data_IF_259835765364
#
_entry.id   IF_259835765364
#
_cell.length_a   1.000
_cell.length_b   1.000
_cell.length_c   1.000
_cell.angle_alpha   90.00
_cell.angle_beta   90.00
_cell.angle_gamma   90.00
#
_symmetry.space_group_name_H-M   'P 1'
#
loop_
_entity.id
_entity.type
_entity.pdbx_description
1 polymer ?
#
# COMPACT_ATOMS: atom_id res chain seq x y z
N UNK A 1 4.60 16.71 -29.69
CA UNK A 1 3.74 16.88 -28.49
C UNK A 1 4.25 18.65 -29.15
N UNK A 2 3.33 19.72 -29.08
CA UNK A 2 3.71 20.60 -29.47
C UNK A 2 4.26 21.53 -27.96
N UNK A 3 5.48 22.29 -27.83
CA UNK A 3 5.81 22.80 -26.88
C UNK A 3 4.94 24.09 -27.29
N UNK A 4 3.97 23.81 -26.17
CA UNK A 4 3.05 25.23 -25.81
C UNK A 4 4.08 26.46 -25.04
N UNK A 5 4.36 27.26 -25.27
CA UNK A 5 5.22 28.54 -24.91
C UNK A 5 4.25 28.90 -23.18
N UNK A 6 4.84 28.05 -22.44
CA UNK A 6 4.37 28.20 -21.10
C UNK A 6 5.20 29.39 -20.04
N UNK A 7 6.28 30.16 -21.10
CA UNK A 7 6.85 30.67 -20.03
C UNK A 7 7.02 32.10 -20.77
N UNK A 8 5.91 33.34 -20.14
CA UNK A 8 6.24 34.47 -20.49
C UNK A 8 7.25 35.30 -20.59
N UNK A 9 7.95 35.36 -21.46
CA UNK A 9 9.24 35.94 -21.53
C UNK A 9 9.37 36.84 -20.41
N UNK A 10 9.51 36.91 -19.50
CA UNK A 10 9.70 38.19 -18.15
C UNK A 10 10.87 37.85 -17.95
N UNK A 11 12.42 38.06 -17.44
CA UNK A 11 13.55 37.80 -17.27
C UNK A 11 13.88 37.51 -15.54
N UNK A 12 12.93 36.96 -15.37
CA UNK A 12 13.21 36.61 -14.30
C UNK A 12 14.17 35.20 -13.82
N UNK A 13 15.50 35.86 -13.56
CA UNK A 13 16.82 34.78 -13.37
C UNK A 13 16.20 33.60 -12.29
N UNK A 14 16.12 32.55 -13.14
CA UNK A 14 15.88 31.17 -12.84
C UNK A 14 16.98 30.08 -12.40
N UNK A 15 17.10 29.56 -11.50
CA UNK A 15 18.45 28.80 -10.82
C UNK A 15 18.68 28.18 -12.06
N UNK A 16 20.08 27.81 -12.71
CA UNK A 16 20.38 26.83 -13.89
C UNK A 16 20.27 25.66 -12.66
N UNK A 17 19.68 24.67 -13.81
CA UNK A 17 19.35 23.28 -13.24
C UNK A 17 21.01 22.67 -13.40
N UNK A 18 21.22 22.18 -12.20
CA UNK A 18 22.71 20.88 -11.80
C UNK A 18 22.01 19.78 -11.72
N UNK A 19 22.59 19.11 -12.13
CA UNK A 19 22.25 17.34 -11.76
C UNK A 19 22.50 17.58 -10.49
N UNK A 20 24.22 17.67 -10.29
CA UNK A 20 24.57 17.50 -8.81
C UNK A 20 23.79 18.30 -7.42
N UNK A 21 22.92 19.44 -7.87
CA UNK A 21 22.63 20.11 -6.89
C UNK A 21 20.95 20.29 -6.37
N UNK A 22 20.97 19.35 -8.11
CA UNK A 22 19.04 18.91 -7.77
C UNK A 22 19.15 17.43 -7.54
N UNK A 23 19.62 16.79 -6.86
CA UNK A 23 19.42 15.13 -7.28
C UNK A 23 18.12 14.87 -6.53
N UNK A 24 18.03 15.61 -5.05
CA UNK A 24 16.79 15.13 -4.58
C UNK A 24 15.73 15.36 -5.47
N UNK A 25 15.47 16.30 -6.15
CA UNK A 25 14.27 16.75 -7.01
C UNK A 25 14.44 15.97 -7.99
N UNK A 26 15.85 15.71 -8.79
CA UNK A 26 15.19 14.33 -9.74
C UNK A 26 14.65 13.13 -8.70
N UNK A 27 15.01 12.54 -8.06
CA UNK A 27 14.73 11.44 -7.17
C UNK A 27 13.13 11.63 -7.28
N UNK A 28 12.83 12.82 -6.09
CA UNK A 28 11.07 13.03 -6.32
C UNK A 28 10.38 12.86 -7.39
N UNK A 29 10.99 13.33 -8.36
CA UNK A 29 10.53 13.34 -9.66
C UNK A 29 10.64 11.92 -10.29
N UNK A 30 11.03 11.18 -10.28
CA UNK A 30 11.39 9.48 -10.72
C UNK A 30 9.97 9.00 -9.82
N UNK A 31 10.04 8.86 -8.38
CA UNK A 31 9.77 8.35 -7.76
C UNK A 31 7.61 8.81 -8.16
N UNK A 32 7.86 10.23 -8.41
CA UNK A 32 6.35 10.42 -8.92
C UNK A 32 5.91 10.03 -10.11
N UNK A 33 7.10 9.73 -11.04
CA UNK A 33 6.93 8.74 -12.57
C UNK A 33 6.43 7.36 -12.45
N UNK A 34 6.87 6.93 -10.94
CA UNK A 34 6.57 5.56 -11.17
C UNK A 34 5.90 4.59 -10.47
N UNK A 35 4.79 6.05 -9.36
CA UNK A 35 3.98 5.86 -8.95
C UNK A 35 2.54 6.30 -9.90
N UNK A 36 2.45 7.33 -10.92
CA UNK A 36 1.88 7.54 -11.52
C UNK A 36 1.87 6.49 -12.59
N UNK A 37 2.88 5.89 -13.31
CA UNK A 37 2.88 4.96 -14.17
C UNK A 37 2.02 3.23 -13.33
N UNK A 38 2.73 2.99 -12.25
CA UNK A 38 2.07 2.00 -11.85
C UNK A 38 0.82 2.03 -11.07
N UNK A 39 0.23 2.88 -11.10
CA UNK A 39 -1.51 2.69 -10.13
C UNK A 39 -2.36 2.18 -11.48
N UNK A 40 -3.22 1.39 -11.05
CA UNK A 40 -3.95 0.71 -12.07
C UNK A 40 -5.13 1.19 -12.46
N UNK A 41 -5.89 2.15 -11.56
CA UNK A 41 -7.28 2.37 -11.05
C UNK A 41 -7.38 3.95 -11.12
N UNK A 42 -6.96 4.19 -9.92
CA UNK A 42 -6.37 5.26 -9.38
C UNK A 42 -5.51 6.37 -8.63
N UNK A 43 -4.80 7.05 -8.39
CA UNK A 43 -4.14 7.40 -7.67
C UNK A 43 -4.34 8.86 -7.18
N UNK A 44 -3.94 8.59 -5.41
CA UNK A 44 -4.32 9.68 -4.73
C UNK A 44 -2.78 10.16 -4.01
N UNK A 45 -2.83 11.55 -4.17
CA UNK A 45 -1.56 12.37 -3.91
C UNK A 45 -1.86 12.83 -2.89
N UNK A 46 -1.72 12.39 -1.13
CA UNK A 46 -1.95 13.69 0.11
C UNK A 46 -0.45 14.26 0.41
N UNK A 47 -0.60 15.29 0.36
CA UNK A 47 0.57 16.35 1.11
C UNK A 47 -0.04 17.16 2.36
N UNK A 48 0.84 16.85 3.41
CA UNK A 48 0.39 17.70 4.24
C UNK A 48 0.83 19.56 4.09
N UNK A 49 1.69 19.40 3.62
CA UNK A 49 2.49 20.75 3.70
C UNK A 49 2.05 21.73 2.24
N UNK A 50 1.08 22.00 1.65
CA UNK A 50 0.55 22.93 0.48
C UNK A 50 1.31 23.41 -0.32
N UNK A 51 2.76 23.83 0.37
CA UNK A 51 3.63 25.15 -0.64
C UNK A 51 4.79 23.93 -1.08
N UNK A 52 5.19 22.53 -0.95
CA UNK A 52 6.26 21.81 -2.20
C UNK A 52 5.05 21.23 -3.19
N UNK A 53 3.97 21.16 -3.81
CA UNK A 53 3.07 20.73 -4.39
C UNK A 53 2.55 21.56 -5.50
N UNK A 54 2.32 23.01 -4.77
CA UNK A 54 2.31 24.18 -5.45
C UNK A 54 2.78 24.35 -6.81
N UNK A 55 4.12 24.20 -7.19
CA UNK A 55 4.27 24.20 -8.34
C UNK A 55 4.87 23.51 -9.56
N UNK A 56 4.21 22.29 -8.98
CA UNK A 56 3.74 20.95 -10.11
C UNK A 56 2.50 21.17 -10.34
N UNK A 57 1.56 21.52 -8.98
CA UNK A 57 0.16 21.70 -9.59
C UNK A 57 0.48 23.04 -10.80
N UNK A 58 0.15 24.23 -10.68
CA UNK A 58 0.75 25.44 -11.28
C UNK A 58 0.89 24.77 -11.90
N UNK A 59 1.96 24.18 -12.93
CA UNK A 59 2.83 23.71 -13.69
C UNK A 59 0.88 23.01 -14.46
N UNK A 60 0.91 22.09 -13.88
CA UNK A 60 -0.41 21.12 -14.28
C UNK A 60 -1.29 21.92 -15.14
N UNK A 61 -2.08 22.88 -14.45
CA UNK A 61 -2.60 23.66 -14.85
C UNK A 61 -2.95 24.52 -15.71
N UNK A 62 -1.53 25.17 -16.10
CA UNK A 62 -0.77 25.51 -16.99
C UNK A 62 -0.83 24.89 -18.07
N UNK A 63 -0.66 23.39 -18.18
CA UNK A 63 -1.03 22.47 -19.09
C UNK A 63 -2.28 22.05 -19.44
N UNK A 64 -3.52 22.60 -18.72
CA UNK A 64 -4.64 22.21 -18.41
C UNK A 64 -4.94 20.40 -18.10
N UNK A 65 -4.07 19.56 -17.33
CA UNK A 65 -3.92 18.21 -17.28
C UNK A 65 -4.61 18.11 -15.67
N UNK A 66 -4.46 19.31 -14.97
CA UNK A 66 -5.43 18.94 -13.60
C UNK A 66 -6.99 20.12 -13.44
N UNK A 67 -7.95 19.27 -12.68
CA UNK A 67 -9.43 20.23 -12.17
C UNK A 67 -8.82 20.54 -10.81
N UNK A 68 -9.02 21.64 -10.23
CA UNK A 68 -9.10 22.25 -9.09
C UNK A 68 -10.91 21.83 -8.53
N UNK A 69 -11.23 20.87 -7.37
CA UNK A 69 -12.34 20.13 -6.95
C UNK A 69 -12.25 20.20 -5.86
N UNK A 70 -13.28 20.85 -5.27
CA UNK A 70 -13.70 20.96 -3.18
C UNK A 70 -13.55 19.66 -3.19
N UNK A 71 -13.56 19.21 -1.60
CA UNK A 71 -13.73 17.54 -1.24
C UNK A 71 -15.07 17.35 -1.30
N UNK A 72 -16.15 17.62 -1.86
CA UNK A 72 -17.41 17.63 -1.34
C UNK A 72 -18.06 16.19 -1.65
N UNK A 73 -19.62 16.25 -1.04
CA UNK A 73 -19.85 14.75 -1.05
C UNK A 73 -19.70 13.66 -2.40
N UNK A 74 -20.14 14.91 -3.51
CA UNK A 74 -20.28 13.84 -5.21
C UNK A 74 -18.57 13.44 -5.20
N UNK A 75 -17.58 13.82 -5.13
CA UNK A 75 -15.97 13.83 -4.68
C UNK A 75 -15.87 12.42 -3.86
N UNK A 76 -15.90 12.45 -2.97
CA UNK A 76 -16.35 11.31 -1.71
C UNK A 76 -16.54 10.16 -2.28
N UNK A 77 -17.51 9.92 -2.54
CA UNK A 77 -18.35 8.87 -3.09
C UNK A 77 -18.01 8.33 -4.53
N UNK A 78 -17.50 9.23 -5.51
CA UNK A 78 -16.78 9.17 -6.68
C UNK A 78 -14.72 8.35 -6.31
N UNK A 79 -14.96 8.65 -4.75
CA UNK A 79 -13.14 8.43 -4.50
C UNK A 79 -13.55 7.10 -3.89
N UNK A 80 -14.77 6.46 -3.31
CA UNK A 80 -15.49 5.09 -2.81
C UNK A 80 -14.87 4.04 -4.05
N UNK A 81 -13.48 3.28 -3.92
CA UNK A 81 -13.87 1.75 -4.76
C UNK A 81 -15.13 1.22 -3.60
N UNK A 82 -15.87 0.77 -4.98
CA UNK A 82 -16.97 0.24 -5.14
C UNK A 82 -16.93 -1.41 -4.49
N UNK A 83 -16.15 -1.56 -3.33
CA UNK A 83 -16.11 -2.88 -3.00
C UNK A 83 -17.26 -3.11 -1.87
N UNK A 84 -18.26 -4.21 -1.99
CA UNK A 84 -19.36 -4.19 -0.83
C UNK A 84 -18.77 -4.58 -0.37
N UNK A 85 -19.82 -4.28 1.07
CA UNK A 85 -19.63 -5.36 2.19
C UNK A 85 -19.22 -6.50 2.29
N UNK A 86 -20.02 -7.39 1.36
CA UNK A 86 -20.87 -8.70 1.09
C UNK A 86 -19.39 -9.23 0.23
N UNK A 87 -18.91 -8.48 -0.87
CA UNK A 87 -17.44 -8.74 -0.79
C UNK A 87 -16.24 -9.13 -0.35
N UNK A 88 -16.14 -8.19 1.04
CA UNK A 88 -14.99 -8.06 1.89
C UNK A 88 -15.53 -9.56 2.54
N UNK A 89 -16.24 -9.30 3.39
CA UNK A 89 -17.09 -10.90 3.60
C UNK A 89 -16.67 -12.03 2.83
N UNK A 90 -16.89 -12.04 1.29
CA UNK A 90 -16.84 -13.12 0.88
C UNK A 90 -14.70 -13.00 0.57
N UNK A 91 -14.46 -12.67 0.74
CA UNK A 91 -12.94 -12.08 0.51
C UNK A 91 -12.03 -12.88 1.53
N UNK A 92 -12.61 -12.36 2.86
CA UNK A 92 -12.49 -12.84 4.10
C UNK A 92 -12.37 -14.32 4.38
N UNK A 93 -13.68 -14.71 4.35
CA UNK A 93 -13.62 -15.89 4.11
C UNK A 93 -13.30 -16.75 3.29
N UNK A 94 -12.95 -16.63 2.09
CA UNK A 94 -12.30 -17.53 0.76
C UNK A 94 -10.56 -17.60 1.49
N UNK A 95 -9.66 -15.88 2.28
CA UNK A 95 -8.63 -15.90 3.08
C UNK A 95 -8.54 -16.95 3.80
N UNK A 96 -9.50 -17.07 5.23
CA UNK A 96 -10.30 -17.95 6.16
C UNK A 96 -9.84 -19.68 5.86
N UNK A 97 -10.48 -19.99 4.68
CA UNK A 97 -10.67 -21.13 4.03
C UNK A 97 -9.34 -21.73 3.27
N UNK A 98 -8.64 -20.63 2.30
CA UNK A 98 -7.31 -21.02 2.23
C UNK A 98 -6.50 -21.06 3.15
N UNK A 99 -5.91 -20.49 4.04
CA UNK A 99 -5.08 -20.63 5.18
C UNK A 99 -5.69 -22.00 6.58
N UNK A 100 -6.81 -22.34 6.19
CA UNK A 100 -6.79 -23.27 7.27
C UNK A 100 -6.67 -24.58 6.23
N UNK A 101 -6.81 -24.74 4.92
CA UNK A 101 -6.78 -25.59 4.28
C UNK A 101 -4.86 -26.02 4.33
N UNK A 102 -4.39 -24.41 4.19
CA UNK A 102 -2.73 -24.82 4.31
C UNK A 102 -2.27 -25.54 5.71
N UNK A 103 -3.03 -24.85 6.80
CA UNK A 103 -2.55 -25.55 8.03
C UNK A 103 -2.66 -26.37 8.22
N UNK A 104 -3.92 -27.34 8.09
CA UNK A 104 -4.33 -28.80 8.04
C UNK A 104 -3.18 -29.62 6.82
N UNK A 105 -3.19 -29.27 5.59
CA UNK A 105 -1.58 -30.18 5.25
C UNK A 105 -0.37 -29.69 5.43
N UNK A 106 -0.35 -28.54 5.74
CA UNK A 106 1.36 -28.53 6.69
C UNK A 106 1.06 -28.71 8.06
N UNK A 107 -0.05 -29.13 8.92
CA UNK A 107 0.17 -30.10 9.86
C UNK A 107 0.84 -31.73 9.66
N UNK A 108 0.15 -32.20 8.47
CA UNK A 108 0.16 -33.69 8.27
C UNK A 108 1.17 -33.80 7.78
N UNK A 109 1.95 -32.57 6.72
CA UNK A 109 3.06 -33.08 6.00
C UNK A 109 4.34 -32.95 7.76
N UNK A 110 4.19 -32.93 8.77
CA UNK A 110 5.50 -32.09 9.93
C UNK A 110 5.87 -33.41 10.19
N UNK A 111 5.29 -35.13 9.91
CA UNK A 111 6.13 -36.17 10.12
C UNK A 111 6.53 -36.53 8.76
N UNK A 112 6.33 -35.83 8.01
CA UNK A 112 6.58 -36.75 6.21
C UNK A 112 7.60 -35.82 5.77
N UNK A 113 7.80 -34.51 5.64
CA UNK A 113 8.33 -33.64 4.92
C UNK A 113 7.93 -31.94 6.12
N UNK A 114 9.05 -32.28 6.79
CA UNK A 114 9.65 -30.93 7.62
C UNK A 114 10.01 -29.66 7.39
N UNK A 115 9.89 -29.74 5.58
CA UNK A 115 10.30 -28.58 5.19
C UNK A 115 9.29 -27.83 4.35
N UNK A 116 8.23 -28.60 4.02
CA UNK A 116 7.34 -28.48 3.29
C UNK A 116 6.18 -27.94 4.06
N UNK A 117 6.10 -28.86 5.16
CA UNK A 117 5.16 -28.32 6.25
C UNK A 117 5.58 -26.94 7.02
N UNK A 118 6.81 -26.44 6.56
CA UNK A 118 7.11 -25.26 7.17
C UNK A 118 7.06 -24.12 6.52
N UNK A 119 7.09 -24.38 5.34
CA UNK A 119 6.15 -23.48 3.87
C UNK A 119 4.66 -23.14 4.33
N UNK A 120 4.48 -24.56 4.21
CA UNK A 120 2.98 -24.15 4.50
C UNK A 120 2.40 -23.08 5.72
N UNK A 121 2.64 -23.76 6.85
CA UNK A 121 2.33 -23.06 8.06
C UNK A 121 2.76 -22.16 8.09
N UNK A 122 4.04 -21.35 7.74
CA UNK A 122 4.03 -20.07 7.36
C UNK A 122 3.31 -19.41 6.38
N UNK A 123 2.95 -19.45 5.86
CA UNK A 123 1.97 -19.34 4.18
C UNK A 123 0.62 -19.15 5.37
N UNK A 124 0.08 -20.16 5.91
CA UNK A 124 -0.96 -19.78 6.71
C UNK A 124 -1.35 -18.85 7.39
N UNK A 125 -0.25 -18.77 8.24
CA UNK A 125 -0.08 -17.98 9.49
C UNK A 125 -0.04 -16.26 8.81
N UNK A 126 0.71 -16.35 7.73
CA UNK A 126 1.07 -14.91 7.14
C UNK A 126 -0.76 -14.28 6.47
N UNK A 127 -1.46 -15.30 6.17
CA UNK A 127 -2.91 -15.50 6.01
C UNK A 127 -3.79 -14.82 7.10
N UNK A 128 -3.52 -15.53 7.92
CA UNK A 128 -4.10 -15.25 9.14
C UNK A 128 -4.28 -13.76 9.51
N UNK A 129 -2.98 -13.47 9.87
CA UNK A 129 -2.47 -12.10 10.42
C UNK A 129 -3.21 -11.03 9.46
N UNK A 130 -2.99 -10.96 8.08
CA UNK A 130 -3.75 -10.38 6.87
C UNK A 130 -4.73 -10.05 7.38
N UNK A 131 -5.29 -10.87 7.63
CA UNK A 131 -7.57 -10.68 8.19
C UNK A 131 -7.51 -10.46 9.45
N UNK A 132 -6.51 -10.54 10.17
CA UNK A 132 -6.37 -9.79 11.77
C UNK A 132 -6.74 -11.22 12.92
N UNK A 133 -6.77 -12.77 12.13
CA UNK A 133 -7.03 -13.79 12.87
C UNK A 133 -5.61 -14.37 13.72
N UNK A 134 -5.02 -13.15 14.46
CA UNK A 134 -3.79 -13.74 15.50
C UNK A 134 -3.68 -14.81 16.29
N UNK A 135 -4.85 -15.27 17.04
CA UNK A 135 -5.13 -16.57 17.57
C UNK A 135 -4.71 -17.73 16.45
N UNK A 136 -4.80 -17.68 15.18
CA UNK A 136 -4.87 -18.68 14.25
C UNK A 136 -3.17 -18.68 13.37
N UNK A 137 -2.81 -17.59 13.44
CA UNK A 137 -1.65 -17.20 13.20
C UNK A 137 -0.72 -17.93 14.62
N UNK A 138 -0.82 -17.56 15.67
CA UNK A 138 -0.19 -17.84 17.06
C UNK A 138 -0.62 -19.68 16.71
N UNK A 139 -1.27 -20.20 16.66
CA UNK A 139 -1.58 -21.74 16.25
C UNK A 139 -0.43 -22.11 15.36
N UNK A 140 -0.59 -21.68 14.07
CA UNK A 140 0.54 -22.12 12.93
C UNK A 140 2.37 -22.56 13.88
N UNK A 141 2.00 -20.77 14.45
CA UNK A 141 3.43 -20.96 14.86
C UNK A 141 3.85 -21.81 16.11
N UNK A 142 2.91 -22.01 16.83
CA UNK A 142 2.57 -23.41 17.58
C UNK A 142 3.04 -24.84 17.03
N UNK A 143 2.50 -24.61 16.24
CA UNK A 143 2.39 -26.26 15.25
C UNK A 143 3.89 -26.30 14.92
N UNK A 144 4.69 -25.00 14.32
CA UNK A 144 6.17 -24.90 14.13
C UNK A 144 7.25 -25.18 15.24
N UNK A 145 6.32 -25.46 16.75
CA UNK A 145 7.17 -24.84 17.63
C UNK A 145 8.12 -23.51 17.67
N UNK A 146 7.58 -22.52 16.83
CA UNK A 146 8.44 -21.37 16.95
C UNK A 146 7.70 -20.89 18.23
N UNK A 147 7.80 -20.61 19.64
CA UNK A 147 6.90 -20.14 20.94
C UNK A 147 7.28 -18.48 20.63
N UNK A 148 8.74 -18.17 19.88
CA UNK A 148 8.37 -16.77 20.02
C UNK A 148 7.63 -15.94 19.13
N UNK A 149 7.38 -16.23 18.00
CA UNK A 149 6.64 -15.77 17.35
C UNK A 149 5.48 -15.94 17.62
N UNK A 150 4.55 -17.36 17.95
CA UNK A 150 3.98 -17.64 18.70
C UNK A 150 3.06 -15.97 19.47
N UNK A 151 4.36 -16.32 20.48
CA UNK A 151 3.88 -15.29 21.61
C UNK A 151 3.56 -13.80 21.03
N UNK A 152 4.52 -13.22 20.46
CA UNK A 152 4.79 -12.13 19.65
C UNK A 152 3.41 -11.51 18.95
N UNK A 153 2.77 -12.97 18.36
CA UNK A 153 1.57 -12.57 17.93
C UNK A 153 0.31 -12.27 18.41
N UNK A 154 0.38 -12.89 19.75
CA UNK A 154 -0.74 -13.27 20.54
C UNK A 154 -0.75 -12.00 21.64
N UNK A 155 0.54 -11.29 22.05
CA UNK A 155 0.89 -10.07 22.83
C UNK A 155 0.56 -8.84 22.36
N UNK A 156 0.75 -8.36 21.05
CA UNK A 156 0.25 -6.83 20.65
C UNK A 156 -0.97 -6.49 20.54
N UNK A 157 -2.14 -7.16 21.23
CA UNK A 157 -3.22 -6.40 21.58
C UNK A 157 -3.60 -6.07 23.05
N UNK A 158 -2.39 -6.11 24.04
CA UNK A 158 -2.54 -6.17 25.40
C UNK A 158 -1.84 -5.12 25.75
N UNK A 159 -0.98 -4.32 24.65
CA UNK A 159 -1.10 -2.91 25.21
C UNK A 159 -2.01 -1.72 23.95
N UNK A 160 -2.76 -1.96 23.93
CA UNK A 160 -3.76 -1.45 23.54
C UNK A 160 -5.38 -1.20 24.48
N UNK A 161 -5.07 -1.73 25.72
CA UNK A 161 -6.60 -2.06 26.13
C UNK A 161 -6.36 -1.58 27.86
N UNK A 162 -5.35 -0.55 27.85
CA UNK A 162 -4.70 0.41 28.73
C UNK A 162 -4.96 2.03 28.60
#
# INVERSE_FOLDING_TARGET
>A
MKERDLLDSNDAKFPKFSKGRHQILCSELKQLYVAITRTRQRLWICENIDDFSKPMFDYWKKLCLVQERELDESLVRAMQVTSSKEEWISRGIKKLAKASGLRAAGVHMLDSNTKLARVALVEAAEIYESIGKADFAAKCFMDLKDFKRAGMDYFPFVHHAY
#
